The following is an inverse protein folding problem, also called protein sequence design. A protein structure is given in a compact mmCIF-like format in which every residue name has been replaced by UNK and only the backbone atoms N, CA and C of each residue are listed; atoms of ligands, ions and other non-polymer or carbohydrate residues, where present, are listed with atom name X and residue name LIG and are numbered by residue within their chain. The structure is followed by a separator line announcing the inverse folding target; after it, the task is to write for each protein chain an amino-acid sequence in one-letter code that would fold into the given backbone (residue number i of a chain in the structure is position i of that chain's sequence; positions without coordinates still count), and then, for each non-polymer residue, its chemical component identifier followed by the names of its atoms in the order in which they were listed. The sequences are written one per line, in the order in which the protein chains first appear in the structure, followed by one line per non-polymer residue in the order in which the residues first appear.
data_IF_113768123432
#
_entry.id   IF_113768123432
#
_cell.length_a   1.000
_cell.length_b   1.000
_cell.length_c   1.000
_cell.angle_alpha   90.00
_cell.angle_beta   90.00
_cell.angle_gamma   90.00
#
_symmetry.space_group_name_H-M   'P 1'
#
loop_
_entity.id
_entity.type
_entity.pdbx_description
1 polymer ?
#
# COMPACT_ATOMS: atom_id res chain seq x y z
N UNK A 1 -11.16 -21.20 -29.84
CA UNK A 1 -10.66 -21.74 -28.34
C UNK A 1 -11.61 -20.91 -27.13
N UNK A 2 -12.88 -21.69 -26.98
CA UNK A 2 -13.74 -21.07 -26.16
C UNK A 2 -12.73 -20.69 -24.70
N UNK A 3 -13.21 -19.09 -24.67
CA UNK A 3 -13.02 -18.28 -23.59
C UNK A 3 -13.62 -18.55 -21.91
N UNK A 4 -13.39 -19.49 -21.54
CA UNK A 4 -14.49 -19.61 -20.28
C UNK A 4 -14.24 -18.24 -19.28
N UNK A 5 -15.01 -17.80 -19.42
CA UNK A 5 -15.24 -16.40 -18.03
C UNK A 5 -15.40 -16.79 -16.27
N UNK A 6 -14.30 -17.26 -15.86
CA UNK A 6 -14.03 -17.35 -14.83
C UNK A 6 -13.91 -16.57 -13.44
N UNK A 7 -13.20 -15.18 -14.30
CA UNK A 7 -13.29 -13.89 -13.45
C UNK A 7 -13.98 -13.13 -12.62
N UNK A 8 -15.21 -13.64 -13.41
CA UNK A 8 -16.47 -12.49 -12.24
C UNK A 8 -17.01 -13.36 -11.02
N UNK A 9 -16.74 -14.58 -10.91
CA UNK A 9 -16.69 -15.40 -9.94
C UNK A 9 -15.72 -14.58 -8.64
N UNK A 10 -14.46 -14.29 -9.58
CA UNK A 10 -12.80 -14.50 -8.18
C UNK A 10 -13.04 -12.97 -8.19
N UNK A 11 -13.56 -11.73 -8.86
CA UNK A 11 -13.47 -10.47 -9.18
C UNK A 11 -13.79 -10.30 -7.46
N UNK A 12 -14.92 -10.07 -7.15
CA UNK A 12 -15.03 -9.16 -5.05
C UNK A 12 -13.89 -9.53 -4.12
N UNK A 13 -13.25 -11.13 -4.51
CA UNK A 13 -12.51 -12.04 -3.42
C UNK A 13 -10.99 -10.85 -3.71
N UNK A 14 -10.68 -10.82 -4.72
CA UNK A 14 -9.52 -10.25 -5.61
C UNK A 14 -9.54 -8.81 -5.36
N UNK A 15 -10.79 -7.75 -5.16
CA UNK A 15 -10.55 -6.36 -5.21
C UNK A 15 -10.63 -6.22 -3.72
N UNK A 16 -11.17 -6.90 -2.89
CA UNK A 16 -11.01 -7.13 -1.25
C UNK A 16 -9.35 -7.70 -0.88
N UNK A 17 -8.75 -8.05 -1.51
CA UNK A 17 -7.07 -8.41 -1.13
C UNK A 17 -6.39 -7.42 -2.04
N UNK A 18 -7.05 -6.02 -2.75
CA UNK A 18 -6.22 -5.08 -3.43
C UNK A 18 -6.15 -4.26 -2.70
N UNK A 19 -7.51 -3.91 -2.04
CA UNK A 19 -7.57 -2.98 -0.94
C UNK A 19 -7.06 -3.39 0.41
N UNK A 20 -6.99 -4.48 0.69
CA UNK A 20 -6.14 -4.80 2.12
C UNK A 20 -4.71 -4.56 1.86
N UNK A 21 -4.33 -5.09 1.04
CA UNK A 21 -2.90 -4.48 0.11
C UNK A 21 -2.61 -3.21 0.64
N UNK A 22 -3.46 -2.44 -0.34
CA UNK A 22 -2.97 -0.77 0.32
C UNK A 22 -3.39 -0.24 1.38
N UNK A 23 -3.74 -1.04 1.97
CA UNK A 23 -3.66 -0.23 3.61
C UNK A 23 -2.95 -0.81 4.47
N UNK A 24 -1.78 -2.10 3.95
CA UNK A 24 -0.20 -2.49 4.53
C UNK A 24 0.55 -1.36 4.74
N UNK A 25 0.90 -0.59 3.94
CA UNK A 25 2.10 0.50 3.68
C UNK A 25 1.75 1.91 4.93
N UNK A 26 0.18 2.19 4.99
CA UNK A 26 -0.30 2.76 6.02
C UNK A 26 -0.60 2.24 7.39
N UNK A 27 -0.30 0.62 7.84
CA UNK A 27 -0.48 -0.08 8.70
C UNK A 27 1.01 0.51 9.54
N UNK A 28 2.25 -0.51 8.38
CA UNK A 28 3.30 -0.05 8.58
C UNK A 28 3.87 1.20 9.42
N UNK A 29 3.31 2.29 8.44
CA UNK A 29 3.81 3.43 8.83
C UNK A 29 3.34 3.95 10.15
N UNK A 30 1.74 3.69 10.75
CA UNK A 30 1.31 4.06 12.05
C UNK A 30 1.87 3.40 13.10
N UNK A 31 2.37 2.13 12.85
CA UNK A 31 2.97 1.00 13.28
C UNK A 31 4.33 1.39 13.61
N UNK A 32 5.49 1.98 12.73
CA UNK A 32 6.78 1.91 13.09
C UNK A 32 6.69 3.56 13.52
N UNK A 33 5.98 4.65 13.39
CA UNK A 33 6.23 6.11 13.82
C UNK A 33 5.67 5.96 15.45
N UNK A 34 4.54 5.03 15.74
CA UNK A 34 4.89 4.68 17.27
C UNK A 34 5.61 4.28 18.39
N UNK A 35 6.59 3.32 17.35
CA UNK A 35 7.45 2.38 17.63
C UNK A 35 8.91 3.30 18.20
N UNK A 36 8.81 4.92 17.25
CA UNK A 36 9.75 5.61 17.33
C UNK A 36 9.72 6.35 19.07
N UNK A 37 8.91 5.81 19.27
CA UNK A 37 8.52 6.85 21.04
C UNK A 37 8.07 8.54 20.39
N UNK A 38 8.24 8.86 19.57
CA UNK A 38 7.72 10.19 18.80
C UNK A 38 6.57 10.24 18.12
N UNK A 39 5.46 11.09 18.73
CA UNK A 39 4.51 11.07 18.03
C UNK A 39 4.97 12.62 17.29
N UNK A 40 5.06 12.49 15.60
CA UNK A 40 5.54 13.89 14.55
C UNK A 40 4.25 14.14 15.19
N UNK A 41 2.66 13.58 14.58
CA UNK A 41 1.38 13.95 14.62
C UNK A 41 1.36 15.22 15.54
N UNK A 42 1.46 14.63 17.02
CA UNK A 42 1.48 15.35 18.09
C UNK A 42 1.91 16.71 18.12
N UNK A 43 3.63 16.49 18.01
CA UNK A 43 4.48 17.67 17.63
C UNK A 43 3.74 18.97 16.93
N UNK A 44 3.38 18.40 15.88
CA UNK A 44 2.74 19.11 14.95
C UNK A 44 1.22 19.95 15.23
N UNK A 45 0.37 19.45 15.73
CA UNK A 45 -0.44 19.50 16.12
C UNK A 45 -0.47 20.47 17.32
N UNK A 46 0.19 19.99 18.06
CA UNK A 46 0.62 21.06 19.21
C UNK A 46 0.87 22.49 18.66
N UNK A 47 1.76 21.96 17.51
CA UNK A 47 2.51 23.64 17.05
C UNK A 47 1.45 24.79 16.34
N UNK A 48 0.52 23.75 15.84
CA UNK A 48 -0.35 24.41 15.17
C UNK A 48 -1.76 25.28 16.29
N UNK A 49 -1.98 24.17 17.20
CA UNK A 49 -2.77 24.65 18.45
C UNK A 49 -2.30 26.35 19.00
N UNK A 50 -0.88 26.10 19.22
CA UNK A 50 0.07 27.03 19.84
C UNK A 50 0.18 28.37 19.06
N UNK A 51 -0.39 28.89 17.81
CA UNK A 51 -0.55 29.77 16.92
C UNK A 51 -2.14 30.14 17.08
N UNK A 52 -3.06 29.18 17.93
CA UNK A 52 -4.54 29.98 17.86
C UNK A 52 -4.68 30.14 19.24
N UNK A 53 -3.94 29.94 20.44
CA UNK A 53 -4.13 29.97 21.78
C UNK A 53 -3.67 32.11 21.89
N UNK A 54 -5.04 32.14 22.97
CA UNK A 54 -4.55 34.25 23.28
C UNK A 54 -4.19 33.58 24.55
N UNK A 55 -3.80 33.03 25.56
CA UNK A 55 -3.24 33.14 26.99
C UNK A 55 -1.95 32.85 26.83
N UNK A 56 -1.18 33.38 27.54
CA UNK A 56 0.44 33.47 27.44
C UNK A 56 1.00 32.24 28.48
N UNK A 57 0.43 31.72 29.39
CA UNK A 57 0.71 30.83 30.16
C UNK A 57 0.37 29.16 29.59
N UNK A 58 -0.64 29.45 28.79
CA UNK A 58 -1.15 27.97 27.82
C UNK A 58 0.00 27.81 26.92
N UNK A 59 0.49 28.69 25.92
CA UNK A 59 0.98 28.81 25.26
C UNK A 59 2.47 28.34 25.60
N UNK A 60 3.26 28.90 27.39
CA UNK A 60 4.45 28.60 27.60
C UNK A 60 4.75 27.29 27.78
N UNK A 61 3.23 26.60 28.03
CA UNK A 61 3.18 25.24 28.40
C UNK A 61 3.48 24.20 27.06
N UNK A 62 2.78 24.27 26.20
CA UNK A 62 3.12 23.64 25.06
C UNK A 62 3.93 24.05 24.39
N UNK A 63 4.50 25.09 24.39
CA UNK A 63 6.15 25.20 24.26
C UNK A 63 7.21 24.63 24.40
N UNK A 64 7.25 24.04 26.22
CA UNK A 64 7.76 23.57 26.66
C UNK A 64 7.32 22.26 26.63
N UNK A 65 6.28 21.71 26.31
CA UNK A 65 6.50 20.55 25.96
C UNK A 65 6.81 20.18 24.65
N UNK A 66 6.80 20.76 23.49
CA UNK A 66 7.39 20.52 21.80
C UNK A 66 8.82 20.84 22.71
N UNK A 67 9.37 21.37 22.93
CA UNK A 67 10.77 21.80 23.19
C UNK A 67 11.62 20.73 24.18
N UNK A 68 10.65 20.30 25.01
CA UNK A 68 11.63 19.11 25.74
C UNK A 68 11.44 17.62 24.37
N UNK A 69 10.26 17.49 24.24
CA UNK A 69 10.24 16.72 23.10
C UNK A 69 10.95 16.42 22.31
N UNK A 70 11.32 17.37 21.56
CA UNK A 70 12.38 17.68 20.53
C UNK A 70 13.91 17.31 21.37
N UNK A 71 14.17 18.05 22.55
CA UNK A 71 15.38 18.00 23.43
C UNK A 71 15.62 16.23 23.26
N UNK A 72 14.43 15.60 23.62
CA UNK A 72 14.97 14.11 24.24
C UNK A 72 15.66 13.36 22.82
N UNK A 73 14.93 13.78 21.80
CA UNK A 73 15.06 13.51 20.13
C UNK A 73 16.49 13.83 19.77
N UNK A 74 16.52 14.49 20.31
CA UNK A 74 18.35 14.77 19.90
C UNK A 74 19.03 14.28 20.93
N UNK A 75 19.24 14.47 22.12
CA UNK A 75 19.65 13.57 22.94
C UNK A 75 19.58 12.19 22.78
N UNK A 76 19.18 11.24 22.07
CA UNK A 76 18.49 10.07 22.57
C UNK A 76 19.78 8.98 22.48
N UNK A 77 20.34 8.72 23.90
CA UNK A 77 21.26 7.87 24.26
C UNK A 77 21.52 7.11 23.35
N UNK A 78 20.67 6.26 22.53
CA UNK A 78 21.61 4.88 21.63
C UNK A 78 22.33 5.47 20.71
N UNK A 79 22.31 6.90 20.65
CA UNK A 79 23.73 7.26 19.60
C UNK A 79 25.22 7.06 20.50
N UNK A 80 24.89 7.07 21.63
CA UNK A 80 26.43 6.44 22.42
C UNK A 80 26.63 5.17 22.55
N UNK A 81 25.53 4.43 23.05
CA UNK A 81 25.56 3.35 23.68
C UNK A 81 25.76 1.83 21.63
N UNK A 82 25.74 2.25 20.85
CA UNK A 82 25.72 1.35 19.11
C UNK A 82 27.14 1.60 18.96
N UNK A 83 27.84 2.50 19.23
CA UNK A 83 29.77 3.07 19.03
C UNK A 83 30.56 1.49 19.19
N UNK A 84 30.00 0.69 20.36
CA UNK A 84 30.69 -0.50 20.87
C UNK A 84 30.24 -1.69 19.85
N UNK A 85 29.19 -1.60 19.17
CA UNK A 85 29.28 -3.32 19.03
C UNK A 85 28.87 -3.34 17.58
N UNK A 86 30.47 -3.80 16.94
CA UNK A 86 30.53 -4.12 16.08
C UNK A 86 30.20 -5.39 15.34
N UNK A 87 29.38 -6.25 15.44
CA UNK A 87 28.57 -7.29 15.22
C UNK A 87 27.96 -7.55 14.27
N UNK A 88 26.91 -6.36 13.94
CA UNK A 88 25.24 -6.41 13.14
C UNK A 88 25.98 -6.09 11.61
N UNK A 89 27.33 -6.30 11.18
CA UNK A 89 27.47 -5.23 9.75
C UNK A 89 27.06 -6.09 8.52
N UNK A 90 26.41 -7.22 8.26
CA UNK A 90 26.07 -7.88 7.08
C UNK A 90 24.65 -7.07 6.60
N UNK A 91 23.95 -7.51 7.75
CA UNK A 91 22.50 -7.30 7.44
C UNK A 91 22.78 -5.82 7.61
N UNK A 92 23.14 -5.03 8.23
CA UNK A 92 23.03 -3.18 8.03
C UNK A 92 23.70 -2.73 6.59
N UNK A 93 25.05 -3.60 5.96
CA UNK A 93 25.60 -3.54 5.02
C UNK A 93 24.44 -3.54 3.57
N UNK A 94 23.83 -4.52 3.91
CA UNK A 94 22.66 -5.37 3.18
C UNK A 94 21.99 -3.61 2.54
N UNK A 95 21.87 -3.66 4.12
CA UNK A 95 20.41 -2.28 3.85
C UNK A 95 20.53 -1.20 3.45
N UNK A 96 22.28 -1.20 3.89
CA UNK A 96 23.01 0.31 3.73
C UNK A 96 23.09 0.28 1.96
N UNK A 97 23.33 -0.44 1.58
CA UNK A 97 23.59 -0.72 0.11
C UNK A 97 22.10 -0.49 -0.84
N UNK A 98 21.34 -1.26 -0.55
CA UNK A 98 20.21 -1.28 -1.37
C UNK A 98 19.28 0.01 -0.92
N UNK A 99 19.61 0.66 0.31
CA UNK A 99 18.71 2.34 0.83
C UNK A 99 20.24 3.15 1.29
N UNK A 100 20.74 4.04 0.25
CA UNK A 100 21.49 5.00 0.78
C UNK A 100 21.38 5.94 1.52
N UNK A 101 20.65 5.51 2.32
CA UNK A 101 19.75 6.93 3.69
C UNK A 101 20.52 5.89 5.40
N UNK A 102 21.10 5.15 5.02
CA UNK A 102 21.06 4.50 6.69
C UNK A 102 22.34 4.73 7.05
N UNK A 103 22.68 6.14 6.80
CA UNK A 103 23.42 6.50 8.15
C UNK A 103 22.91 6.92 9.96
N UNK A 104 23.33 6.02 10.38
CA UNK A 104 22.56 6.15 11.87
C UNK A 104 22.83 7.24 12.65
N UNK A 105 24.08 8.31 12.20
CA UNK A 105 24.16 8.85 12.92
C UNK A 105 23.56 10.48 13.00
N UNK A 106 22.78 10.74 12.66
CA UNK A 106 21.84 11.89 12.45
C UNK A 106 20.06 12.55 12.91
N UNK A 107 19.61 11.54 13.39
CA UNK A 107 18.06 11.64 13.21
C UNK A 107 17.19 11.51 11.80
N UNK A 108 17.94 10.39 10.95
CA UNK A 108 18.05 10.24 9.70
C UNK A 108 16.57 9.62 9.84
N UNK A 109 16.08 8.67 10.90
CA UNK A 109 15.18 7.23 11.14
C UNK A 109 14.02 7.76 10.25
N UNK A 110 13.20 8.69 10.33
CA UNK A 110 11.77 8.58 10.49
C UNK A 110 12.01 9.45 8.79
N UNK A 111 13.00 10.20 8.45
CA UNK A 111 12.90 10.52 6.89
C UNK A 111 13.25 8.91 6.17
N UNK A 112 14.29 7.85 6.55
CA UNK A 112 14.58 6.77 5.80
C UNK A 112 13.01 6.38 5.53
N UNK A 113 12.10 5.87 7.09
CA UNK A 113 10.95 5.63 6.89
C UNK A 113 9.95 5.79 5.96
N UNK A 114 9.86 7.00 6.18
CA UNK A 114 8.69 7.50 5.16
C UNK A 114 9.08 7.57 3.14
N UNK A 115 10.39 7.75 3.48
CA UNK A 115 11.28 7.24 1.88
C UNK A 115 10.84 5.47 1.88
N UNK A 116 11.12 4.68 2.50
CA UNK A 116 10.82 3.64 2.70
C UNK A 116 9.13 3.16 1.99
N UNK A 117 8.46 3.58 3.35
CA UNK A 117 6.73 3.58 3.16
C UNK A 117 6.78 4.10 1.40
N UNK A 118 7.09 5.32 0.82
CA UNK A 118 6.89 5.71 -0.53
C UNK A 118 7.53 4.85 -1.42
N UNK A 119 8.20 4.31 -1.09
CA UNK A 119 8.69 3.14 -2.39
C UNK A 119 7.71 2.18 -2.25
N UNK A 120 7.47 1.41 -0.91
CA UNK A 120 6.63 0.22 -0.93
C UNK A 120 5.07 0.96 -1.81
N UNK A 121 4.47 1.98 -1.39
CA UNK A 121 3.61 2.49 -2.13
C UNK A 121 3.35 2.30 -3.29
N UNK A 122 4.43 2.77 -4.17
CA UNK A 122 5.18 2.58 -5.37
C UNK A 122 5.14 1.20 -5.70
N UNK A 123 5.57 0.02 -5.27
CA UNK A 123 5.53 -0.87 -5.70
C UNK A 123 4.42 -1.93 -5.51
N UNK A 124 4.15 -1.40 -4.14
CA UNK A 124 2.04 -2.08 -4.26
C UNK A 124 1.66 -1.50 -5.36
N UNK A 125 1.39 -0.33 -6.18
CA UNK A 125 0.94 -0.28 -7.28
C UNK A 125 1.43 -1.00 -8.43
N UNK A 126 2.95 -1.21 -8.64
CA UNK A 126 3.00 -2.26 -9.79
C UNK A 126 2.60 -4.07 -9.61
N UNK A 127 2.76 -4.02 -8.52
CA UNK A 127 1.87 -5.59 -7.74
C UNK A 127 0.75 -5.46 -8.43
N UNK A 128 -0.26 -4.59 -7.88
CA UNK A 128 -1.69 -4.53 -8.09
C UNK A 128 -2.03 -4.24 -9.89
N UNK A 129 -0.97 -3.90 -10.73
CA UNK A 129 -1.30 -3.40 -11.86
C UNK A 129 -1.10 -4.86 -12.81
N UNK A 130 0.08 -5.87 -12.27
CA UNK A 130 0.29 -7.13 -12.87
C UNK A 130 -0.65 -7.85 -12.60
N UNK A 131 -0.92 -8.38 -11.13
CA UNK A 131 -1.94 -8.81 -10.71
C UNK A 131 -3.28 -8.74 -11.50
N UNK A 132 -3.69 -7.30 -11.92
CA UNK A 132 -4.62 -7.71 -12.88
C UNK A 132 -4.36 -8.09 -14.22
N UNK A 133 -3.45 -7.67 -15.01
CA UNK A 133 -2.72 -8.09 -16.18
C UNK A 133 -2.80 -10.07 -16.02
N UNK A 134 -2.29 -10.80 -15.08
CA UNK A 134 -3.00 -12.11 -15.11
C UNK A 134 -4.24 -12.45 -14.66
N UNK A 135 -5.07 -11.74 -13.97
CA UNK A 135 -6.45 -12.01 -13.81
C UNK A 135 -7.41 -11.98 -14.53
N UNK A 136 -7.28 -10.90 -15.06
CA UNK A 136 -8.30 -10.23 -16.51
C UNK A 136 -7.24 -11.31 -18.44
N UNK A 137 -5.68 -12.24 -18.05
CA UNK A 137 -5.64 -12.84 -18.98
C UNK A 137 -5.34 -11.87 -20.26
N UNK A 138 -4.91 -10.68 -19.64
CA UNK A 138 -4.82 -9.77 -21.34
C UNK A 138 -3.81 -8.38 -20.67
N UNK A 139 -3.25 -7.36 -21.72
CA UNK A 139 -2.40 -6.55 -21.63
C UNK A 139 -3.36 -5.47 -21.03
N UNK A 140 -3.59 -5.18 -19.94
CA UNK A 140 -4.33 -4.42 -18.92
C UNK A 140 -3.66 -2.99 -19.11
N UNK A 141 -2.68 -2.53 -19.17
CA UNK A 141 -2.07 -1.35 -19.36
C UNK A 141 -2.85 -0.94 -20.57
N UNK A 142 -2.84 -1.81 -21.97
CA UNK A 142 -3.70 -1.18 -23.15
C UNK A 142 -5.08 -1.33 -22.91
N UNK A 143 -5.43 -2.38 -21.86
CA UNK A 143 -6.93 -1.69 -21.42
C UNK A 143 -7.25 -0.62 -21.18
N UNK A 144 -6.85 -0.23 -20.29
CA UNK A 144 -6.97 1.44 -20.06
C UNK A 144 -6.97 2.38 -20.67
N UNK A 145 -6.24 2.59 -21.86
CA UNK A 145 -6.38 3.61 -23.04
C UNK A 145 -7.53 3.05 -23.98
N UNK A 146 -7.43 1.90 -24.55
CA UNK A 146 -8.78 1.97 -25.06
C UNK A 146 -10.07 2.08 -24.93
N UNK A 147 -10.00 1.53 -23.47
CA UNK A 147 -11.34 1.83 -22.33
C UNK A 147 -11.65 3.73 -22.34
N UNK A 148 -10.64 4.14 -22.13
CA UNK A 148 -10.94 6.03 -22.20
C UNK A 148 -11.15 6.62 -23.73
N UNK A 149 -10.44 5.97 -24.70
CA UNK A 149 -10.77 5.78 -26.02
C UNK A 149 -12.20 5.57 -26.52
N UNK A 150 -12.62 4.60 -26.29
CA UNK A 150 -14.16 3.89 -26.04
C UNK A 150 -14.99 5.12 -25.32
N UNK A 151 -14.98 5.56 -24.40
CA UNK A 151 -15.67 6.12 -23.62
C UNK A 151 -16.08 7.73 -24.54
N UNK A 152 -15.10 8.35 -24.94
CA UNK A 152 -14.69 9.46 -25.41
C UNK A 152 -15.44 9.51 -26.78
N UNK A 153 -15.48 8.80 -27.65
CA UNK A 153 -15.60 8.81 -28.54
C UNK A 153 -16.91 8.24 -29.22
N UNK A 154 -17.82 7.53 -28.10
CA UNK A 154 -19.07 7.23 -28.45
C UNK A 154 -19.50 5.93 -28.50
N UNK A 155 -19.93 5.07 -28.30
CA UNK A 155 -20.90 4.23 -28.90
C UNK A 155 -21.03 3.61 -29.63
N UNK A 156 -20.29 3.80 -31.06
CA UNK A 156 -20.57 3.12 -32.48
C UNK A 156 -19.46 1.68 -32.51
N UNK A 157 -18.61 1.58 -31.80
CA UNK A 157 -18.15 0.54 -31.70
C UNK A 157 -17.87 -0.78 -30.87
N UNK A 158 -17.53 -1.97 -31.52
CA UNK A 158 -17.90 -2.85 -31.45
C UNK A 158 -17.75 -3.67 -30.41
N UNK A 159 -18.39 -4.53 -29.64
CA UNK A 159 -18.54 -5.14 -28.09
C UNK A 159 -17.20 -5.52 -27.71
N UNK A 160 -16.91 -5.39 -26.22
CA UNK A 160 -15.68 -5.12 -25.62
C UNK A 160 -15.48 -6.76 -25.43
N UNK A 161 -14.49 -7.01 -26.57
CA UNK A 161 -13.34 -8.43 -26.37
C UNK A 161 -13.20 -9.17 -24.91
N UNK A 162 -12.76 -8.03 -23.52
CA UNK A 162 -12.38 -8.22 -22.23
C UNK A 162 -13.85 -8.00 -21.41
N UNK A 163 -14.82 -7.48 -21.76
CA UNK A 163 -16.33 -7.68 -20.87
C UNK A 163 -17.34 -7.61 -21.91
N UNK A 164 -17.96 -9.29 -22.57
CA UNK A 164 -18.71 -9.17 -22.84
C UNK A 164 -20.33 -9.61 -22.56
N UNK A 165 -20.78 -8.52 -22.87
CA UNK A 165 -22.44 -8.03 -22.28
C UNK A 165 -23.43 -9.25 -22.39
N UNK A 166 -22.82 -10.25 -23.17
CA UNK A 166 -24.04 -11.61 -23.70
C UNK A 166 -22.70 -12.96 -23.50
N UNK A 167 -22.73 -14.25 -22.74
CA UNK A 167 -22.25 -15.06 -22.49
C UNK A 167 -23.03 -16.47 -22.75
N UNK A 168 -22.71 -17.00 -23.19
CA UNK A 168 -23.27 -18.73 -23.67
C UNK A 168 -22.72 -19.39 -22.63
N UNK A 169 -24.04 -20.34 -21.77
CA UNK A 169 -23.89 -21.34 -20.87
C UNK A 169 -24.07 -22.64 -21.41
N UNK A 170 -23.20 -23.60 -20.75
CA UNK A 170 -23.53 -25.04 -21.14
C UNK A 170 -24.22 -25.86 -20.40
N UNK A 171 -25.15 -25.85 -20.75
CA UNK A 171 -26.76 -26.69 -20.10
C UNK A 171 -26.26 -28.16 -20.29
N UNK A 172 -25.95 -29.10 -19.06
CA UNK A 172 -26.29 -30.29 -19.36
C UNK A 172 -27.73 -30.89 -19.21
N UNK A 173 -28.26 -31.54 -20.32
CA UNK A 173 -29.47 -31.88 -19.83
C UNK A 173 -29.10 -33.63 -19.24
N UNK A 174 -30.33 -33.86 -18.22
CA UNK A 174 -29.90 -35.22 -17.30
C UNK A 174 -31.06 -36.26 -18.56
N UNK A 175 -30.86 -36.98 -19.53
CA UNK A 175 -31.64 -38.13 -19.90
C UNK A 175 -32.29 -38.62 -18.66
N UNK A 176 -33.49 -38.92 -19.00
CA UNK A 176 -34.00 -39.65 -17.56
C UNK A 176 -34.00 -41.00 -18.25
N UNK A 177 -33.67 -41.72 -17.15
CA UNK A 177 -33.40 -43.28 -17.38
C UNK A 177 -34.62 -43.91 -18.15
N UNK A 178 -34.95 -44.23 -19.13
CA UNK A 178 -35.45 -45.05 -19.68
C UNK A 178 -36.21 -46.30 -19.08
N UNK A 179 -36.44 -46.61 -18.05
CA UNK A 179 -36.56 -48.13 -17.53
C UNK A 179 -36.75 -49.08 -18.64
N UNK A 180 -35.22 -49.74 -18.40
CA UNK A 180 -34.90 -50.63 -19.19
C UNK A 180 -33.39 -51.00 -19.87
N UNK A 181 -32.65 -51.20 -18.90
CA UNK A 181 -31.26 -51.40 -18.96
C UNK A 181 -31.09 -52.01 -17.63
N UNK A 182 -30.52 -53.31 -17.76
CA UNK A 182 -30.36 -54.41 -16.65
C UNK A 182 -29.00 -53.85 -16.34
N UNK A 183 -28.42 -53.92 -14.63
CA UNK A 183 -27.06 -54.23 -14.32
C UNK A 183 -26.10 -54.95 -14.97
#
# INVERSE_FOLDING_TARGET
TDRKLNYYQWTPFIILLMALCFHIPRLIWRTLSVRSGIDLLDIVESADDMKSMKEFDEREHLLKHIVTTIDMYVDDARRQADSENRQASLFRKLFQLLCCMTGKFLGNYFITLYMFIKIYYIFNVILQICLLNIFLGTNFLQFGYESVKLFRYGLNQPESKYFPRETFCDFYVREPLRGGQPL
#
